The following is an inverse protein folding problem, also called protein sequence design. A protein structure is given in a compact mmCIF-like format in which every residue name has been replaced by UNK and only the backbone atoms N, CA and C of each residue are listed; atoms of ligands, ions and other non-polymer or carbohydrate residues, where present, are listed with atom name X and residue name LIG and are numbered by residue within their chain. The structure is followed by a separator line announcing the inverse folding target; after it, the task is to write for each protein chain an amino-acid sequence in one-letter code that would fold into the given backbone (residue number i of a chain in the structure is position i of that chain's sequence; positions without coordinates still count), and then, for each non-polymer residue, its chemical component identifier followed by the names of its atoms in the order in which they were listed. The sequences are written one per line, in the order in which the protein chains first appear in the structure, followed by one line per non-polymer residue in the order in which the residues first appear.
data_IF_849662277226
#
_entry.id   IF_849662277226
#
_cell.length_a   1.000
_cell.length_b   1.000
_cell.length_c   1.000
_cell.angle_alpha   90.00
_cell.angle_beta   90.00
_cell.angle_gamma   90.00
#
_symmetry.space_group_name_H-M   'P 1'
#
loop_
_entity.id
_entity.type
_entity.pdbx_description
1 polymer ?
#
# COMPACT_ATOMS: atom_id res chain seq x y z
N UNK A 1 -60.40 -12.82 11.40
CA UNK A 1 -60.95 -13.01 12.36
C UNK A 1 -60.61 -14.26 12.36
N UNK A 2 -59.78 -15.07 13.93
CA UNK A 2 -60.37 -16.28 14.53
C UNK A 2 -59.59 -17.43 13.89
N UNK A 3 -58.76 -18.21 14.16
CA UNK A 3 -58.09 -19.12 15.28
C UNK A 3 -58.35 -21.09 14.15
N UNK A 4 -57.92 -21.68 14.67
CA UNK A 4 -57.75 -22.61 15.72
C UNK A 4 -57.15 -23.88 15.13
N UNK A 5 -55.71 -24.35 15.27
CA UNK A 5 -55.23 -25.79 16.05
C UNK A 5 -56.17 -26.88 15.55
N UNK A 6 -55.67 -27.94 15.16
CA UNK A 6 -55.26 -29.21 16.06
C UNK A 6 -54.14 -29.97 15.11
N UNK A 7 -52.93 -30.46 15.90
CA UNK A 7 -53.13 -31.14 17.44
C UNK A 7 -52.80 -32.85 16.91
N UNK A 8 -51.91 -34.00 16.86
CA UNK A 8 -51.89 -35.19 17.07
C UNK A 8 -50.18 -35.40 17.03
N UNK A 9 -49.26 -35.76 17.95
CA UNK A 9 -49.22 -36.51 19.32
C UNK A 9 -49.69 -37.71 19.21
N UNK A 10 -48.15 -38.25 18.96
CA UNK A 10 -47.96 -39.83 20.21
C UNK A 10 -46.45 -41.18 19.99
N UNK A 11 -45.60 -40.92 20.05
CA UNK A 11 -45.36 -42.04 20.99
C UNK A 11 -43.89 -42.54 20.16
N UNK A 12 -42.85 -43.02 20.87
CA UNK A 12 -42.60 -43.90 22.16
C UNK A 12 -40.95 -43.75 21.85
N UNK A 13 -40.79 -43.70 23.25
CA UNK A 13 -39.14 -43.63 23.83
C UNK A 13 -38.81 -45.01 24.52
N UNK A 14 -37.97 -45.19 24.60
CA UNK A 14 -36.87 -46.39 25.41
C UNK A 14 -35.76 -46.74 24.79
N UNK A 15 -34.52 -46.72 24.89
CA UNK A 15 -33.83 -47.13 25.89
C UNK A 15 -33.41 -48.47 25.95
N UNK A 16 -32.15 -49.14 25.68
CA UNK A 16 -30.44 -48.45 26.07
C UNK A 16 -30.07 -49.42 26.59
N UNK A 17 -28.31 -49.70 26.17
CA UNK A 17 -27.33 -50.07 26.62
C UNK A 17 -27.58 -51.32 26.73
N UNK A 18 -26.10 -52.57 25.97
CA UNK A 18 -24.75 -52.51 26.57
C UNK A 18 -24.35 -53.26 25.27
N UNK A 19 -23.17 -53.78 25.03
CA UNK A 19 -21.98 -53.14 26.24
C UNK A 19 -20.58 -53.43 25.05
N UNK A 20 -19.59 -52.88 25.49
CA UNK A 20 -18.19 -52.71 24.96
C UNK A 20 -17.62 -53.93 24.27
N UNK A 21 -16.55 -54.11 22.81
CA UNK A 21 -15.74 -55.05 22.95
C UNK A 21 -14.82 -54.06 22.13
N UNK A 22 -13.12 -54.16 22.26
CA UNK A 22 -12.20 -53.80 22.43
C UNK A 22 -11.41 -54.01 20.60
N UNK A 23 -11.02 -52.67 20.03
CA UNK A 23 -10.43 -53.11 18.97
C UNK A 23 -9.11 -51.93 18.96
N UNK A 24 -8.28 -51.53 19.44
CA UNK A 24 -6.59 -50.69 18.73
C UNK A 24 -6.52 -51.14 17.58
N UNK A 25 -6.65 -49.54 16.98
CA UNK A 25 -5.99 -49.34 15.86
C UNK A 25 -4.78 -48.23 15.75
N UNK A 26 -4.06 -48.14 16.14
CA UNK A 26 -3.00 -47.09 15.35
C UNK A 26 -2.73 -47.22 13.94
N UNK A 27 -3.22 -46.14 13.82
CA UNK A 27 -3.21 -45.76 11.93
C UNK A 27 -1.50 -44.58 12.30
N UNK A 28 -0.48 -45.34 11.73
CA UNK A 28 0.59 -44.81 11.99
C UNK A 28 0.90 -44.48 9.81
N UNK A 29 1.14 -43.11 9.71
CA UNK A 29 1.58 -43.22 8.50
C UNK A 29 1.64 -41.43 7.68
N UNK A 30 1.89 -40.65 7.92
CA UNK A 30 3.54 -40.24 7.51
C UNK A 30 4.14 -39.03 7.46
N UNK A 31 4.87 -38.87 7.88
CA UNK A 31 5.47 -37.52 7.58
C UNK A 31 6.35 -37.52 6.33
N UNK A 32 6.11 -36.24 5.28
CA UNK A 32 7.07 -35.93 4.31
C UNK A 32 6.64 -34.92 4.30
N UNK A 33 7.68 -34.12 4.08
CA UNK A 33 8.09 -32.44 3.95
C UNK A 33 7.76 -31.30 4.41
N UNK A 34 8.30 -31.05 5.13
CA UNK A 34 8.81 -29.47 5.59
C UNK A 34 9.99 -29.74 6.62
N UNK A 35 11.42 -29.12 5.79
CA UNK A 35 12.41 -28.42 6.15
C UNK A 35 12.52 -27.82 7.29
N UNK A 36 12.37 -28.09 8.79
CA UNK A 36 12.73 -27.63 9.64
C UNK A 36 14.01 -26.41 9.28
N UNK A 37 13.75 -24.89 9.05
CA UNK A 37 14.71 -24.17 9.26
C UNK A 37 15.39 -24.50 10.63
N UNK A 38 16.78 -24.53 10.81
CA UNK A 38 17.50 -24.75 11.76
C UNK A 38 17.46 -23.54 12.39
N UNK A 39 16.68 -23.48 14.19
CA UNK A 39 17.07 -22.57 14.71
C UNK A 39 18.34 -21.67 14.40
N UNK A 40 18.32 -20.62 14.12
CA UNK A 40 19.19 -19.48 14.16
C UNK A 40 19.76 -19.55 15.56
N UNK A 41 21.01 -20.16 15.94
CA UNK A 41 21.76 -20.01 17.16
C UNK A 41 21.53 -18.28 17.61
N UNK A 42 21.89 -17.30 16.98
CA UNK A 42 22.05 -16.48 16.74
C UNK A 42 20.91 -15.18 17.11
N UNK A 43 19.64 -16.10 16.94
CA UNK A 43 18.68 -15.34 16.75
C UNK A 43 17.54 -14.86 18.40
N UNK A 44 17.64 -13.81 18.51
CA UNK A 44 17.49 -13.42 20.36
C UNK A 44 16.03 -14.65 20.54
N UNK A 45 15.86 -14.67 22.22
CA UNK A 45 15.03 -15.58 22.50
C UNK A 45 13.15 -14.96 21.97
N UNK A 46 12.39 -15.46 21.82
CA UNK A 46 11.01 -14.70 21.55
C UNK A 46 10.64 -13.70 22.73
N UNK A 47 10.18 -12.87 22.29
CA UNK A 47 9.73 -11.79 23.45
C UNK A 47 8.48 -12.40 24.12
N UNK A 48 8.73 -12.34 25.49
CA UNK A 48 8.33 -12.71 26.88
C UNK A 48 7.39 -12.28 26.91
N UNK A 49 7.03 -10.43 26.94
CA UNK A 49 5.73 -9.96 26.82
C UNK A 49 4.80 -9.69 25.71
N UNK A 50 3.38 -9.96 25.87
CA UNK A 50 2.08 -9.53 25.42
C UNK A 50 1.91 -7.86 25.67
N UNK A 51 2.38 -7.62 24.44
CA UNK A 51 2.36 -5.91 24.64
C UNK A 51 1.11 -5.51 23.05
N UNK A 52 0.03 -4.93 23.98
CA UNK A 52 -0.76 -4.85 22.99
C UNK A 52 -0.47 -3.31 22.17
N UNK A 53 -1.26 -3.37 20.84
CA UNK A 53 -0.48 -2.39 19.95
C UNK A 53 -1.62 -2.05 18.91
N UNK A 54 -1.42 -0.55 18.48
CA UNK A 54 -2.50 0.36 17.26
C UNK A 54 -2.50 -1.19 16.20
N UNK A 55 -3.91 -1.05 16.06
CA UNK A 55 -4.93 -2.23 15.12
C UNK A 55 -4.17 -1.71 13.34
N UNK A 56 -3.84 -3.02 13.26
CA UNK A 56 -3.16 -3.07 11.76
C UNK A 56 -4.84 -3.65 10.99
N UNK A 57 -4.94 -2.45 9.91
CA UNK A 57 -5.87 -2.66 8.56
C UNK A 57 -5.11 -3.38 7.83
N UNK A 58 -5.69 -4.21 6.93
CA UNK A 58 -4.64 -4.66 5.50
C UNK A 58 -6.80 -5.17 4.14
N UNK A 59 -5.96 -4.64 3.25
CA UNK A 59 -7.13 -4.51 2.28
C UNK A 59 -6.19 -4.61 1.20
N UNK A 60 -7.32 -5.34 0.30
CA UNK A 60 -7.28 -6.02 -1.14
C UNK A 60 -7.49 -5.18 -2.29
N UNK A 61 -6.56 -4.41 -3.06
CA UNK A 61 -7.57 -3.77 -3.85
C UNK A 61 -8.65 -2.89 -3.49
N UNK A 62 -8.40 -1.68 -2.81
CA UNK A 62 -9.41 -1.38 -1.96
C UNK A 62 -10.53 -1.74 -0.65
N UNK A 63 -10.37 -3.15 -0.67
CA UNK A 63 -11.14 -4.04 0.10
C UNK A 63 -10.94 -4.58 1.44
N UNK A 64 -11.54 -4.00 2.58
CA UNK A 64 -11.17 -4.34 4.10
C UNK A 64 -11.10 -6.10 3.95
N UNK A 65 -9.81 -7.09 4.57
CA UNK A 65 -9.79 -8.24 4.28
C UNK A 65 -10.77 -8.62 5.89
N UNK A 66 -10.36 -7.32 6.51
CA UNK A 66 -10.75 -7.77 8.33
C UNK A 66 -11.99 -6.27 8.41
N UNK A 67 -12.58 -6.00 8.51
CA UNK A 67 -13.62 -4.29 8.71
C UNK A 67 -12.76 -3.77 10.12
N UNK A 68 -13.04 -5.24 10.85
CA UNK A 68 -12.63 -5.24 11.91
C UNK A 68 -11.23 -4.63 12.47
N UNK A 69 -10.45 -4.63 11.72
CA UNK A 69 -9.00 -4.90 12.07
C UNK A 69 -8.32 -6.33 12.30
N UNK A 70 -7.11 -6.15 12.30
CA UNK A 70 -6.42 -7.11 13.14
C UNK A 70 -5.67 -6.87 14.60
N UNK A 71 -6.15 -7.41 16.00
CA UNK A 71 -5.60 -6.98 16.72
C UNK A 71 -4.12 -7.53 17.17
N UNK A 72 -3.25 -7.25 18.28
CA UNK A 72 -1.93 -8.14 18.43
C UNK A 72 -2.55 -9.74 18.56
N UNK A 73 -3.21 -9.78 19.18
CA UNK A 73 -4.04 -11.13 19.98
C UNK A 73 -4.51 -11.75 18.71
N UNK A 74 -4.37 -11.05 17.49
CA UNK A 74 -4.93 -12.08 15.94
C UNK A 74 -3.57 -12.37 15.97
N UNK A 75 -2.58 -11.72 16.02
CA UNK A 75 -1.35 -11.90 14.81
C UNK A 75 -0.38 -12.59 16.01
N UNK A 76 -0.34 -12.68 17.42
CA UNK A 76 0.83 -13.11 18.03
C UNK A 76 1.15 -14.40 17.69
N UNK A 77 -0.07 -15.41 17.50
CA UNK A 77 0.31 -17.12 17.17
C UNK A 77 0.76 -17.15 16.26
N UNK A 78 0.60 -16.46 15.14
CA UNK A 78 1.49 -16.38 13.74
C UNK A 78 2.90 -16.26 13.74
N UNK A 79 3.19 -15.10 14.67
CA UNK A 79 4.58 -14.78 14.93
C UNK A 79 5.35 -15.55 14.68
N UNK A 80 6.66 -15.47 14.38
CA UNK A 80 8.29 -15.74 14.50
C UNK A 80 9.23 -15.00 14.26
N UNK A 81 10.93 -15.60 14.30
CA UNK A 81 11.71 -14.40 13.82
C UNK A 81 12.27 -14.87 12.58
N UNK A 82 12.76 -13.80 12.19
CA UNK A 82 13.46 -13.44 10.84
C UNK A 82 14.20 -12.63 10.27
N UNK A 83 15.74 -12.99 10.38
CA UNK A 83 16.64 -12.03 9.89
C UNK A 83 16.49 -11.50 8.53
N UNK A 84 16.35 -10.04 8.56
CA UNK A 84 16.49 -9.63 7.24
C UNK A 84 17.22 -8.29 7.27
N UNK A 85 18.36 -8.54 6.24
CA UNK A 85 19.50 -7.60 6.23
C UNK A 85 20.21 -7.39 7.11
N UNK A 86 20.84 -8.28 7.87
CA UNK A 86 21.67 -8.93 9.47
C UNK A 86 20.63 -8.28 10.65
N UNK A 87 19.41 -7.51 10.41
CA UNK A 87 18.99 -7.45 11.44
C UNK A 87 17.63 -7.95 11.91
N UNK A 88 17.41 -9.06 13.02
CA UNK A 88 16.53 -9.98 13.38
C UNK A 88 15.17 -9.35 13.89
N UNK A 89 14.30 -9.56 13.26
CA UNK A 89 12.34 -8.91 13.23
C UNK A 89 11.86 -9.65 13.96
N UNK A 90 10.78 -9.84 15.10
CA UNK A 90 9.83 -10.86 15.07
C UNK A 90 8.52 -10.53 15.21
N UNK A 91 8.10 -10.64 14.40
CA UNK A 91 7.24 -10.50 13.40
C UNK A 91 6.10 -11.54 12.96
N UNK A 92 5.10 -11.38 11.54
CA UNK A 92 4.58 -12.19 10.82
C UNK A 92 4.60 -11.34 9.41
N UNK A 93 4.42 -12.17 8.39
CA UNK A 93 4.22 -11.92 6.61
C UNK A 93 2.92 -11.49 6.88
N UNK A 94 2.68 -11.04 5.90
CA UNK A 94 0.83 -10.73 5.48
C UNK A 94 0.14 -11.39 5.66
N UNK A 95 0.44 -12.53 4.53
CA UNK A 95 -0.59 -13.69 4.30
C UNK A 95 -0.43 -14.55 5.26
N UNK A 96 0.56 -14.92 6.66
CA UNK A 96 0.21 -15.47 7.36
C UNK A 96 -0.87 -14.85 8.66
N UNK A 97 -0.52 -13.50 8.58
CA UNK A 97 -1.62 -12.63 9.58
C UNK A 97 -3.21 -12.52 9.05
N UNK A 98 -3.20 -12.97 7.48
CA UNK A 98 -4.75 -12.57 6.98
C UNK A 98 -5.06 -14.40 6.73
N UNK A 99 -4.64 -15.27 6.84
CA UNK A 99 -4.88 -16.52 6.16
C UNK A 99 -4.81 -16.57 4.99
N UNK A 100 -4.76 -15.79 3.64
CA UNK A 100 -4.93 -15.82 2.21
C UNK A 100 -3.90 -15.88 1.79
N UNK A 101 -4.29 -16.41 0.61
CA UNK A 101 -2.96 -16.04 -0.76
C UNK A 101 -3.44 -15.41 -1.15
N UNK A 102 -1.84 -14.94 -1.36
CA UNK A 102 -1.15 -13.58 -1.60
C UNK A 102 -0.97 -13.58 -2.75
N UNK A 103 -0.92 -14.70 -3.56
CA UNK A 103 0.16 -14.86 -4.93
C UNK A 103 -0.03 -14.00 -5.77
N UNK A 104 -1.71 -13.32 -5.98
CA UNK A 104 -2.00 -12.84 -7.06
C UNK A 104 -1.64 -11.48 -7.00
N UNK A 105 -1.21 -10.56 -5.81
CA UNK A 105 -0.19 -9.99 -5.19
C UNK A 105 0.71 -9.31 -5.87
N UNK A 106 1.00 -7.85 -5.88
CA UNK A 106 1.86 -7.58 -6.86
C UNK A 106 2.89 -6.13 -6.02
N UNK A 107 2.14 -5.96 -4.71
CA UNK A 107 2.75 -4.80 -4.32
C UNK A 107 2.00 -4.38 -2.93
N UNK A 108 2.78 -3.59 -2.10
CA UNK A 108 2.37 -3.29 -1.17
C UNK A 108 2.13 -1.50 -0.40
N UNK A 109 1.35 -0.91 -0.34
CA UNK A 109 1.45 0.22 0.24
C UNK A 109 1.54 0.49 1.73
N UNK A 110 2.22 0.96 2.34
CA UNK A 110 2.37 0.78 3.94
C UNK A 110 2.11 2.15 4.46
N UNK A 111 1.41 2.71 5.13
CA UNK A 111 1.37 3.64 5.88
C UNK A 111 0.89 3.64 7.34
N UNK A 112 2.20 4.58 7.86
CA UNK A 112 2.24 4.79 9.59
C UNK A 112 1.49 5.88 9.37
N UNK A 113 1.14 5.72 11.51
CA UNK A 113 0.44 6.76 11.85
C UNK A 113 0.72 8.26 12.33
N UNK A 114 1.83 8.13 11.48
CA UNK A 114 2.20 9.74 11.28
C UNK A 114 1.78 10.24 9.88
N UNK A 115 1.64 9.29 8.83
CA UNK A 115 1.10 9.32 7.47
C UNK A 115 1.94 9.22 6.68
N UNK A 116 2.87 8.53 6.38
CA UNK A 116 4.09 8.52 6.06
C UNK A 116 3.86 7.50 5.59
N UNK A 117 4.11 7.39 4.26
CA UNK A 117 3.88 6.04 3.09
C UNK A 117 5.26 5.54 2.48
N UNK A 118 5.57 4.31 2.57
CA UNK A 118 6.44 3.18 1.63
C UNK A 118 5.58 2.60 0.90
N UNK A 119 6.49 1.93 -0.56
CA UNK A 119 5.94 1.09 -1.80
C UNK A 119 6.88 0.28 -1.30
N UNK A 120 6.24 -1.40 -1.31
CA UNK A 120 7.08 -2.34 -1.39
C UNK A 120 6.84 -3.13 -2.63
N UNK A 121 7.10 -3.79 -3.31
CA UNK A 121 6.97 -4.07 -4.87
C UNK A 121 6.93 -5.36 -4.27
N UNK A 122 7.27 -6.14 -3.36
CA UNK A 122 7.33 -7.47 -3.53
C UNK A 122 7.19 -7.95 -1.83
N UNK A 123 5.48 -8.51 -1.84
CA UNK A 123 4.80 -8.67 -0.67
C UNK A 123 5.67 -9.86 -0.43
N UNK A 124 5.60 -11.10 -0.98
CA UNK A 124 6.51 -12.12 -0.33
C UNK A 124 7.28 -12.19 0.44
N UNK A 125 8.61 -11.17 0.42
CA UNK A 125 9.43 -10.47 1.42
C UNK A 125 8.99 -9.37 2.15
N UNK A 126 7.51 -8.99 2.15
CA UNK A 126 7.00 -8.31 3.31
C UNK A 126 6.82 -8.73 4.80
N UNK A 127 7.62 -7.81 5.74
CA UNK A 127 7.28 -8.98 7.03
C UNK A 127 7.29 -7.66 8.11
N UNK A 128 5.39 -7.93 8.70
CA UNK A 128 5.49 -6.88 9.90
C UNK A 128 5.91 -7.31 10.95
N UNK A 129 7.15 -6.80 11.54
CA UNK A 129 7.65 -6.75 12.40
C UNK A 129 6.61 -6.02 14.10
N UNK A 130 6.66 -6.69 14.66
CA UNK A 130 6.11 -6.35 15.98
C UNK A 130 7.66 -5.47 16.60
N UNK A 131 8.76 -6.47 16.77
CA UNK A 131 9.89 -6.61 17.39
C UNK A 131 10.92 -5.92 16.51
N UNK A 132 11.95 -5.66 17.31
CA UNK A 132 13.30 -5.41 16.72
C UNK A 132 14.41 -5.60 17.39
N UNK A 133 15.64 -6.58 16.86
CA UNK A 133 15.94 -7.06 17.75
C UNK A 133 17.82 -6.29 18.01
N UNK A 134 18.20 -5.94 19.32
CA UNK A 134 18.65 -4.72 19.26
C UNK A 134 19.30 -5.16 20.75
N UNK A 135 20.55 -4.73 20.36
CA UNK A 135 21.63 -5.61 22.00
C UNK A 135 21.32 -6.55 22.48
N UNK A 136 21.08 -7.92 21.59
CA UNK A 136 20.66 -9.45 22.06
C UNK A 136 19.38 -9.85 22.30
N UNK A 137 18.37 -8.77 22.29
CA UNK A 137 17.43 -8.83 22.52
C UNK A 137 15.77 -8.29 22.02
N UNK A 138 14.99 -8.62 21.45
CA UNK A 138 13.50 -8.35 21.10
C UNK A 138 13.27 -6.78 22.01
N UNK A 139 13.10 -5.51 21.24
CA UNK A 139 12.72 -4.48 21.79
C UNK A 139 11.24 -3.93 20.83
N UNK A 140 10.47 -3.53 21.38
CA UNK A 140 8.99 -3.46 20.74
C UNK A 140 9.31 -2.48 20.00
N UNK A 141 8.67 -2.52 18.52
CA UNK A 141 8.71 -1.12 18.03
C UNK A 141 7.90 -0.23 18.46
N UNK A 142 8.12 1.29 18.97
CA UNK A 142 7.43 2.38 19.25
C UNK A 142 7.64 3.44 18.28
N UNK A 143 6.13 4.28 18.00
CA UNK A 143 6.38 5.35 17.18
C UNK A 143 5.36 6.15 18.40
N UNK A 144 5.81 7.42 18.75
CA UNK A 144 5.18 8.61 19.61
C UNK A 144 3.86 7.92 20.85
N UNK A 145 5.47 7.48 21.53
CA UNK A 145 5.41 6.63 22.63
C UNK A 145 4.08 5.30 22.71
N UNK A 146 3.36 4.87 21.30
CA UNK A 146 2.88 3.96 20.90
C UNK A 146 3.47 2.78 20.66
N UNK A 147 3.09 1.49 20.54
CA UNK A 147 3.62 0.50 20.26
C UNK A 147 3.03 -0.06 18.71
N UNK A 148 3.41 -0.37 17.84
CA UNK A 148 3.23 -0.09 16.26
C UNK A 148 4.05 -0.96 15.28
N UNK A 149 3.42 -1.58 14.39
CA UNK A 149 4.22 -2.35 13.42
C UNK A 149 5.50 -1.68 12.68
N UNK A 150 6.59 -2.36 11.87
CA UNK A 150 7.18 -1.82 10.95
C UNK A 150 7.35 -2.94 10.22
N UNK A 151 7.15 -2.47 9.06
CA UNK A 151 7.89 -2.96 7.49
C UNK A 151 8.57 -3.10 7.24
N UNK A 152 9.43 -4.43 7.15
CA UNK A 152 10.73 -4.96 6.67
C UNK A 152 10.74 -5.36 5.43
N UNK A 153 12.10 -5.56 4.94
CA UNK A 153 11.85 -6.17 3.69
C UNK A 153 13.28 -6.00 3.14
N UNK A 154 13.95 -6.93 2.30
CA UNK A 154 15.05 -6.75 2.01
C UNK A 154 15.82 -5.88 0.83
N UNK A 155 17.17 -5.01 1.12
CA UNK A 155 16.94 -3.85 0.45
C UNK A 155 15.87 -2.72 0.45
N UNK A 156 15.22 -2.41 1.20
CA UNK A 156 14.18 -1.24 1.86
C UNK A 156 14.25 -0.90 3.07
N UNK A 157 13.99 0.35 3.44
CA UNK A 157 13.98 0.85 4.60
C UNK A 157 13.15 0.84 5.47
N UNK A 158 13.19 0.71 6.54
CA UNK A 158 12.36 0.26 7.57
C UNK A 158 11.21 1.23 7.71
N UNK A 159 10.33 0.81 7.46
CA UNK A 159 8.67 1.45 7.46
C UNK A 159 8.38 1.47 9.40
N UNK A 160 8.57 2.22 9.57
CA UNK A 160 7.78 2.26 11.54
C UNK A 160 6.83 3.04 11.58
N UNK A 161 5.66 2.25 12.49
CA UNK A 161 4.31 3.13 12.62
C UNK A 161 3.28 2.52 12.12
N UNK A 162 3.51 1.25 11.13
CA UNK A 162 2.62 0.33 10.17
C UNK A 162 1.25 0.43 10.82
N UNK A 163 -0.17 1.25 10.19
CA UNK A 163 -1.50 0.59 10.56
C UNK A 163 -2.25 0.03 9.74
N UNK A 164 -2.17 0.51 8.26
CA UNK A 164 -2.49 0.29 7.46
C UNK A 164 -1.94 -0.22 6.17
N UNK A 165 -1.87 -1.31 5.43
CA UNK A 165 -1.47 -2.02 4.44
C UNK A 165 -2.39 -1.94 3.56
N UNK A 166 -1.91 -1.71 2.12
CA UNK A 166 -2.76 -1.41 1.46
C UNK A 166 -2.14 -2.25 -0.07
N UNK A 167 -2.58 -3.75 0.10
CA UNK A 167 -2.23 -4.75 -1.51
C UNK A 167 -2.79 -4.35 -2.18
N UNK A 168 -1.97 -4.53 -3.79
CA UNK A 168 -2.63 -3.88 -5.27
C UNK A 168 -1.81 -5.33 -5.68
N UNK A 169 -3.19 -5.84 -6.31
CA UNK A 169 -2.72 -6.63 -7.87
C UNK A 169 -2.61 -6.73 -8.72
N UNK A 170 -2.54 -5.14 -9.20
CA UNK A 170 -1.92 -4.64 -10.24
C UNK A 170 -1.18 -3.18 -9.47
N UNK A 171 0.34 -3.26 -9.58
CA UNK A 171 1.02 -2.28 -9.31
C UNK A 171 0.89 -1.04 -10.02
N UNK A 172 0.96 0.21 -9.39
CA UNK A 172 0.90 1.62 -10.23
C UNK A 172 2.61 1.83 -10.66
N UNK A 173 3.14 0.60 -11.29
CA UNK A 173 4.32 0.92 -11.83
C UNK A 173 4.65 1.50 -12.72
N UNK A 174 5.32 2.91 -12.51
CA UNK A 174 5.05 3.87 -13.41
C UNK A 174 6.91 4.42 -13.79
N UNK A 175 7.08 4.80 -14.99
CA UNK A 175 8.60 5.16 -15.22
C UNK A 175 8.25 6.39 -15.96
N UNK A 176 8.32 7.61 -15.16
CA UNK A 176 7.89 8.56 -16.32
C UNK A 176 9.35 9.48 -16.96
N UNK A 177 9.62 9.79 -17.93
CA UNK A 177 10.71 10.87 -18.63
C UNK A 177 10.54 12.39 -18.51
N UNK A 178 11.62 12.44 -17.94
CA UNK A 178 11.89 14.05 -17.72
C UNK A 178 12.70 14.56 -18.40
N UNK A 179 11.62 15.83 -19.47
CA UNK A 179 12.36 16.51 -20.57
C UNK A 179 12.58 18.00 -20.53
N UNK A 180 14.04 18.48 -20.37
CA UNK A 180 13.94 20.04 -20.64
C UNK A 180 13.76 20.49 -22.22
N UNK A 181 12.95 20.99 -22.43
CA UNK A 181 13.04 21.71 -23.96
C UNK A 181 12.77 20.68 -25.37
N UNK A 182 12.31 19.69 -24.62
CA UNK A 182 11.83 18.19 -25.54
C UNK A 182 13.19 17.31 -25.67
N UNK A 183 14.35 17.61 -24.73
CA UNK A 183 15.67 16.59 -24.83
C UNK A 183 15.36 15.79 -23.35
N UNK A 184 15.56 14.68 -23.22
CA UNK A 184 15.68 13.61 -21.77
C UNK A 184 16.77 14.20 -21.35
N UNK A 185 16.61 14.46 -20.09
CA UNK A 185 17.45 14.60 -18.71
C UNK A 185 17.36 13.68 -17.72
N UNK A 186 15.99 13.07 -17.48
CA UNK A 186 16.36 11.76 -16.59
C UNK A 186 15.14 11.20 -17.07
N UNK A 187 14.91 10.19 -15.72
CA UNK A 187 13.37 9.56 -15.38
C UNK A 187 13.14 9.65 -13.88
N UNK A 188 11.55 9.72 -13.74
CA UNK A 188 11.09 9.62 -12.46
C UNK A 188 10.62 8.04 -12.24
N UNK A 189 10.91 7.46 -11.41
CA UNK A 189 10.45 6.31 -11.08
C UNK A 189 9.61 6.01 -9.75
N UNK A 190 8.04 5.23 -9.29
CA UNK A 190 7.49 5.25 -8.41
C UNK A 190 8.51 4.93 -7.40
N UNK A 191 9.50 4.12 -7.25
CA UNK A 191 10.73 4.49 -5.86
C UNK A 191 11.36 5.84 -5.20
N UNK A 192 11.43 7.07 -6.64
CA UNK A 192 11.66 7.88 -6.66
C UNK A 192 10.74 9.15 -6.05
N UNK A 193 9.55 8.78 -6.64
CA UNK A 193 8.81 9.42 -6.26
C UNK A 193 7.70 9.16 -4.76
N UNK A 194 8.61 8.23 -4.03
CA UNK A 194 8.20 8.12 -2.54
C UNK A 194 9.23 7.95 -1.81
N UNK A 195 10.32 8.56 -2.33
CA UNK A 195 11.40 9.09 -1.61
C UNK A 195 11.56 10.41 -1.29
N UNK A 196 11.64 10.41 -0.17
CA UNK A 196 11.49 11.85 0.48
C UNK A 196 12.28 12.63 0.22
N UNK A 197 11.80 14.13 -0.42
CA UNK A 197 12.31 15.30 -1.31
C UNK A 197 12.79 16.34 0.47
N UNK A 198 14.39 16.72 0.06
CA UNK A 198 14.56 18.00 0.62
C UNK A 198 14.05 19.07 0.25
N UNK A 199 13.44 20.04 0.62
CA UNK A 199 13.00 21.28 0.62
C UNK A 199 13.28 22.24 1.82
N UNK A 200 14.35 23.12 1.51
CA UNK A 200 14.45 24.05 2.59
C UNK A 200 15.55 23.14 3.60
N UNK A 201 15.21 23.16 4.26
CA UNK A 201 15.69 22.56 5.75
C UNK A 201 14.72 21.15 6.14
N UNK A 202 14.04 21.57 5.85
CA UNK A 202 12.67 20.10 5.84
C UNK A 202 12.98 18.94 5.05
N UNK A 203 12.73 17.39 5.47
CA UNK A 203 12.42 16.41 4.47
C UNK A 203 10.96 15.92 4.48
N UNK A 204 10.46 16.62 3.58
CA UNK A 204 8.97 16.28 2.83
C UNK A 204 8.73 14.91 2.49
N UNK A 205 7.84 13.93 3.24
CA UNK A 205 7.26 12.63 2.22
C UNK A 205 6.26 13.00 1.17
N UNK A 206 6.01 12.16 0.35
CA UNK A 206 4.88 12.43 -0.28
C UNK A 206 3.74 12.33 0.92
N UNK A 207 2.73 12.78 0.65
CA UNK A 207 1.47 13.27 1.72
C UNK A 207 0.59 12.80 0.62
N UNK A 208 -0.74 12.20 1.97
CA UNK A 208 -2.19 11.78 1.44
C UNK A 208 -2.93 12.75 1.31
N UNK A 209 -3.79 12.68 0.24
CA UNK A 209 -4.33 13.79 -0.27
C UNK A 209 -6.26 12.70 -0.24
N UNK A 210 -7.07 13.29 0.46
CA UNK A 210 -8.76 12.67 0.22
C UNK A 210 -8.68 13.45 -0.79
N UNK A 211 -9.31 12.78 -1.61
CA UNK A 211 -9.78 13.12 -3.54
C UNK A 211 -10.98 13.17 -4.26
N UNK A 212 -11.87 13.37 -4.96
CA UNK A 212 -12.63 13.48 -5.58
C UNK A 212 -12.28 13.36 -7.01
N UNK A 213 -12.45 12.49 -7.84
CA UNK A 213 -12.01 12.26 -9.27
C UNK A 213 -12.86 12.61 -9.95
N UNK A 214 -13.46 13.97 -11.01
CA UNK A 214 -14.22 13.58 -11.78
C UNK A 214 -14.45 12.60 -12.84
N UNK A 215 -14.78 11.76 -13.38
CA UNK A 215 -14.80 10.86 -14.63
C UNK A 215 -16.06 11.11 -15.24
N UNK A 216 -15.98 10.41 -16.55
CA UNK A 216 -16.80 9.86 -17.73
C UNK A 216 -17.90 11.73 -17.72
N UNK A 217 -16.77 13.07 -18.60
CA UNK A 217 -17.53 14.00 -18.30
C UNK A 217 -18.44 14.73 -17.22
N UNK A 218 -18.00 14.50 -16.13
CA UNK A 218 -18.77 14.88 -14.58
C UNK A 218 -20.33 14.57 -14.26
N UNK A 219 -20.12 13.17 -14.98
CA UNK A 219 -21.40 12.22 -14.29
C UNK A 219 -21.15 11.34 -13.82
N UNK A 220 -19.73 11.52 -13.15
CA UNK A 220 -19.69 10.06 -11.88
C UNK A 220 -18.00 10.64 -11.58
N UNK A 221 -18.27 10.45 -9.69
CA UNK A 221 -16.93 11.16 -9.05
C UNK A 221 -16.17 9.18 -8.45
N UNK A 222 -15.33 9.26 -8.46
CA UNK A 222 -14.42 8.55 -8.28
C UNK A 222 -13.54 9.45 -6.83
N UNK A 223 -14.41 8.96 -5.07
CA UNK A 223 -13.80 9.62 -4.13
C UNK A 223 -12.85 8.27 -3.63
N UNK A 224 -11.30 9.08 -3.36
CA UNK A 224 -10.20 7.61 -2.84
C UNK A 224 -9.03 8.31 -2.19
N UNK A 225 -8.26 7.65 -1.91
CA UNK A 225 -7.24 8.73 -1.45
C UNK A 225 -5.87 8.35 -2.14
N UNK A 226 -5.15 9.30 -2.43
CA UNK A 226 -3.86 9.76 -3.47
C UNK A 226 -2.85 9.80 -2.21
N UNK A 227 -1.44 9.59 -3.00
CA UNK A 227 -0.67 9.93 -2.62
C UNK A 227 0.16 11.03 -3.68
N UNK A 228 0.30 12.09 -2.92
CA UNK A 228 0.82 13.33 -4.07
C UNK A 228 2.11 13.90 -3.73
N UNK A 229 2.55 14.74 -4.03
CA UNK A 229 3.27 16.23 -4.16
C UNK A 229 3.16 17.15 -4.65
N UNK A 230 3.02 18.47 -3.93
CA UNK A 230 2.81 19.85 -5.23
C UNK A 230 3.74 20.20 -6.03
N UNK A 231 3.81 20.74 -6.84
CA UNK A 231 4.43 21.23 -8.19
C UNK A 231 6.21 21.36 -7.37
N UNK A 232 5.94 22.20 -6.49
CA UNK A 232 7.42 22.88 -6.06
C UNK A 232 8.28 21.84 -5.54
N UNK A 233 7.54 21.01 -4.59
CA UNK A 233 8.15 19.69 -4.19
C UNK A 233 8.70 18.78 -5.30
N UNK A 234 8.08 18.51 -6.28
CA UNK A 234 8.30 17.78 -7.62
C UNK A 234 9.63 18.45 -7.90
N UNK A 235 9.55 19.70 -8.67
CA UNK A 235 10.75 20.29 -8.76
C UNK A 235 12.02 20.39 -7.69
N UNK A 236 11.45 20.51 -6.54
CA UNK A 236 12.86 19.95 -5.36
C UNK A 236 13.22 18.60 -5.48
N UNK A 237 12.21 17.55 -5.93
CA UNK A 237 12.66 16.26 -6.03
C UNK A 237 13.70 16.01 -7.08
N UNK A 238 13.11 16.44 -7.96
CA UNK A 238 13.68 16.17 -9.82
C UNK A 238 14.98 16.84 -9.68
N UNK A 239 15.36 18.10 -9.29
CA UNK A 239 16.87 18.70 -8.86
C UNK A 239 17.67 17.97 -7.97
N UNK A 240 17.28 17.10 -6.86
CA UNK A 240 17.41 15.95 -5.97
C UNK A 240 18.06 14.95 -6.47
N UNK A 241 17.84 14.66 -7.69
CA UNK A 241 18.06 13.64 -8.73
C UNK A 241 19.35 13.93 -9.30
N UNK A 242 19.59 15.61 -9.89
CA UNK A 242 20.95 15.71 -10.22
C UNK A 242 20.15 16.23 -11.79
N UNK A 243 18.32 16.30 -11.83
CA UNK A 243 18.19 16.46 -13.10
C UNK A 243 18.24 17.90 -13.37
N UNK A 244 18.64 18.19 -14.59
CA UNK A 244 19.39 19.76 -14.68
C UNK A 244 17.43 20.44 -15.59
N UNK A 245 17.32 20.97 -14.61
CA UNK A 245 15.76 22.22 -14.99
C UNK A 245 16.09 23.74 -14.85
N UNK A 246 17.57 23.36 -15.05
CA UNK A 246 17.87 25.20 -14.61
C UNK A 246 17.42 26.47 -15.81
N UNK A 247 17.32 27.19 -14.95
CA UNK A 247 16.13 28.52 -16.04
C UNK A 247 14.82 28.86 -15.58
N UNK A 248 14.19 30.10 -16.42
CA UNK A 248 12.85 30.28 -15.70
C UNK A 248 12.23 29.36 -16.37
N UNK A 249 11.03 28.27 -15.97
CA UNK A 249 10.12 27.45 -16.79
C UNK A 249 9.05 28.58 -16.81
N UNK A 250 8.38 28.34 -18.44
CA UNK A 250 7.71 28.87 -18.73
C UNK A 250 6.33 28.11 -19.57
N UNK A 251 6.32 27.04 -19.61
CA UNK A 251 5.51 25.84 -19.77
C UNK A 251 5.79 24.33 -19.77
N UNK A 252 5.02 23.81 -19.05
CA UNK A 252 4.98 22.17 -18.52
C UNK A 252 4.41 21.53 -19.54
N UNK A 253 4.57 20.69 -20.67
CA UNK A 253 3.80 19.60 -21.24
C UNK A 253 3.91 18.59 -20.71
N UNK A 254 2.37 17.85 -20.51
CA UNK A 254 2.69 16.79 -19.77
C UNK A 254 2.32 15.58 -20.71
N UNK A 255 2.61 14.41 -21.04
CA UNK A 255 2.34 12.95 -22.23
C UNK A 255 1.63 12.10 -21.55
N UNK A 256 0.96 11.21 -22.04
CA UNK A 256 0.41 10.29 -21.49
C UNK A 256 -0.62 9.33 -22.08
N UNK A 257 -0.97 8.40 -21.59
CA UNK A 257 -2.40 7.77 -21.93
C UNK A 257 -3.96 8.70 -20.92
N UNK A 258 -4.91 8.88 -21.28
CA UNK A 258 -6.03 9.78 -20.65
C UNK A 258 -6.76 8.15 -20.26
N UNK A 259 -7.99 8.45 -19.54
CA UNK A 259 -8.78 7.65 -18.73
C UNK A 259 -9.71 7.03 -20.40
N UNK A 260 -9.63 7.30 -21.02
CA UNK A 260 -10.19 6.88 -22.12
C UNK A 260 -9.16 5.71 -23.33
N UNK A 261 -8.08 5.87 -22.75
CA UNK A 261 -6.69 5.02 -23.47
C UNK A 261 -6.31 5.66 -24.72
N UNK A 262 -6.60 7.33 -24.65
CA UNK A 262 -6.03 7.93 -25.67
C UNK A 262 -4.56 8.46 -25.36
N UNK A 263 -4.03 8.38 -26.04
CA UNK A 263 -2.41 8.56 -26.25
C UNK A 263 -2.37 10.14 -26.50
N UNK A 264 -1.23 11.39 -25.89
CA UNK A 264 -1.46 12.53 -26.20
C UNK A 264 -0.73 13.21 -25.28
N UNK A 265 -0.46 14.88 -25.62
CA UNK A 265 -0.68 16.15 -24.71
C UNK A 265 -1.72 16.38 -23.80
N UNK A 266 -1.45 16.77 -22.81
CA UNK A 266 -2.69 17.78 -22.20
C UNK A 266 -2.50 19.12 -22.22
N UNK A 267 -3.89 19.54 -23.34
CA UNK A 267 -3.83 20.65 -23.49
C UNK A 267 -4.79 21.80 -22.64
N UNK A 268 -5.32 20.99 -21.86
CA UNK A 268 -6.35 22.13 -20.42
C UNK A 268 -5.52 22.57 -19.90
N UNK A 269 -4.17 22.62 -19.61
CA UNK A 269 -3.63 23.50 -18.87
C UNK A 269 -3.17 25.15 -19.33
N UNK A 270 -3.01 26.45 -18.34
CA UNK A 270 -2.63 27.48 -18.82
C UNK A 270 -1.54 28.06 -18.13
N UNK A 271 -0.60 28.55 -19.01
CA UNK A 271 0.69 29.85 -18.32
C UNK A 271 0.77 30.55 -18.03
N UNK A 272 -1.06 30.95 -18.16
CA UNK A 272 -1.05 32.54 -17.33
C UNK A 272 -0.85 32.32 -15.97
N UNK A 273 0.32 33.29 -15.27
CA UNK A 273 -0.16 33.06 -13.63
C UNK A 273 -1.28 34.13 -13.19
N UNK A 274 -1.87 32.93 -12.02
CA UNK A 274 -3.19 33.48 -11.19
C UNK A 274 -4.62 32.30 -12.37
N UNK A 275 -4.14 32.34 -13.42
CA UNK A 275 -5.37 31.13 -13.86
C UNK A 275 -5.61 29.91 -12.98
N UNK A 276 -6.68 29.45 -12.69
CA UNK A 276 -7.26 28.62 -12.26
C UNK A 276 -6.56 26.97 -12.67
N UNK A 277 -6.28 27.33 -14.01
CA UNK A 277 -5.29 26.25 -14.45
C UNK A 277 -4.12 26.38 -15.03
N UNK A 278 -3.20 27.10 -13.98
CA UNK A 278 -2.19 27.52 -14.08
C UNK A 278 -1.00 26.09 -14.11
N UNK A 279 -0.05 26.10 -14.80
CA UNK A 279 0.69 24.60 -14.70
C UNK A 279 1.57 24.77 -13.39
N UNK A 280 1.76 26.04 -12.86
CA UNK A 280 2.65 25.96 -11.58
C UNK A 280 1.85 25.50 -10.50
N UNK A 281 0.40 25.50 -10.65
CA UNK A 281 -0.23 25.11 -9.51
C UNK A 281 -0.72 23.19 -9.57
N UNK A 282 -0.35 22.46 -10.00
CA UNK A 282 -0.24 21.31 -10.35
C UNK A 282 0.03 20.47 -9.18
N UNK A 283 -0.30 19.19 -8.89
CA UNK A 283 0.17 18.34 -8.10
C UNK A 283 -0.15 16.88 -8.73
N UNK A 284 1.08 16.35 -8.03
CA UNK A 284 1.70 15.10 -8.78
C UNK A 284 0.65 14.04 -8.03
N UNK A 285 0.31 12.87 -8.51
CA UNK A 285 -0.37 12.11 -7.27
C UNK A 285 -0.21 10.38 -8.48
N UNK A 286 0.01 9.28 -7.49
CA UNK A 286 -0.67 8.22 -7.28
C UNK A 286 -1.62 7.50 -6.86
N UNK A 287 -2.62 6.46 -7.26
CA UNK A 287 -3.29 5.88 -6.57
C UNK A 287 -2.81 5.13 -5.42
N UNK A 288 -3.71 5.35 -4.54
CA UNK A 288 -2.87 4.23 -3.00
C UNK A 288 -4.01 3.93 -2.05
N UNK A 289 -4.99 3.57 -2.61
CA UNK A 289 -6.23 3.25 -1.85
C UNK A 289 -6.49 1.84 -2.00
N UNK A 290 -5.27 1.04 -3.00
CA UNK A 290 -5.29 -0.38 -3.16
C UNK A 290 -6.15 -0.26 -4.41
N UNK A 291 -7.10 0.66 -4.72
CA UNK A 291 -7.88 0.30 -6.46
C UNK A 291 -5.96 1.20 -7.44
N UNK A 292 -5.79 -0.10 -8.40
CA UNK A 292 -4.45 1.32 -8.71
C UNK A 292 -5.10 1.09 -10.88
N UNK A 293 -6.33 0.37 -11.15
CA UNK A 293 -7.10 0.71 -12.07
C UNK A 293 -8.04 0.99 -11.92
N UNK A 294 -9.29 1.41 -13.07
CA UNK A 294 -10.33 1.83 -13.02
C UNK A 294 -11.63 1.16 -13.86
N UNK A 295 -12.24 0.35 -12.99
CA UNK A 295 -13.07 -0.76 -13.70
C UNK A 295 -13.79 0.38 -14.23
N UNK A 296 -14.27 1.66 -14.49
CA UNK A 296 -15.01 2.94 -14.88
C UNK A 296 -14.62 3.45 -16.26
N UNK A 297 -13.51 3.06 -17.01
CA UNK A 297 -12.89 3.65 -17.98
C UNK A 297 -11.66 2.97 -18.00
N UNK A 298 -11.67 1.77 -18.95
CA UNK A 298 -11.03 0.98 -19.79
C UNK A 298 -10.21 0.35 -19.28
N UNK A 299 -9.94 -0.03 -17.95
CA UNK A 299 -9.18 -1.18 -17.59
C UNK A 299 -7.78 -0.69 -17.26
N UNK A 300 -7.43 0.60 -17.53
CA UNK A 300 -5.92 1.11 -17.39
C UNK A 300 -5.54 1.21 -16.32
N UNK A 301 -4.18 0.61 -16.25
CA UNK A 301 -3.39 0.98 -14.55
C UNK A 301 -3.19 2.17 -14.72
N UNK A 302 -3.41 2.87 -13.19
CA UNK A 302 -2.98 4.20 -12.86
C UNK A 302 -1.80 4.51 -12.47
N UNK A 303 -0.91 5.11 -13.49
CA UNK A 303 0.44 5.45 -12.71
C UNK A 303 0.70 6.88 -12.16
N UNK A 304 1.54 7.47 -12.24
CA UNK A 304 2.06 8.52 -12.16
C UNK A 304 0.76 9.83 -12.84
N UNK A 305 -0.12 10.38 -12.40
CA UNK A 305 -0.71 11.71 -13.11
C UNK A 305 -0.53 12.92 -12.01
N UNK A 306 -1.13 13.62 -13.25
CA UNK A 306 -0.95 15.41 -12.73
C UNK A 306 -2.36 16.02 -12.65
N UNK A 307 -2.68 16.95 -11.93
CA UNK A 307 -3.99 17.64 -11.62
C UNK A 307 -3.72 18.42 -10.91
N UNK A 308 -5.05 19.79 -11.21
CA UNK A 308 -5.14 21.01 -10.35
C UNK A 308 -6.47 20.44 -9.38
N UNK A 309 -6.25 20.48 -7.90
CA UNK A 309 -6.73 20.27 -6.89
C UNK A 309 -8.25 21.28 -6.88
N UNK A 310 -9.43 21.01 -7.08
CA UNK A 310 -10.79 21.63 -6.71
C UNK A 310 -11.04 22.13 -8.45
N UNK A 311 -10.58 21.75 -9.34
CA UNK A 311 -10.49 22.13 -10.90
C UNK A 311 -12.00 21.43 -11.65
N UNK A 312 -11.85 19.99 -11.56
CA UNK A 312 -12.37 19.41 -12.21
C UNK A 312 -11.92 18.91 -13.73
N UNK A 313 -10.85 19.21 -13.90
CA UNK A 313 -10.38 19.14 -15.82
C UNK A 313 -10.70 17.80 -15.95
N UNK A 314 -10.80 17.59 -17.41
CA UNK A 314 -11.67 16.64 -17.91
C UNK A 314 -10.28 15.70 -18.32
N UNK A 315 -9.22 16.46 -18.59
CA UNK A 315 -8.04 15.32 -19.32
C UNK A 315 -7.27 14.97 -18.09
N UNK A 316 -7.33 15.02 -16.77
CA UNK A 316 -6.44 14.81 -15.61
C UNK A 316 -6.55 13.35 -15.17
N UNK A 317 -6.58 12.39 -15.85
CA UNK A 317 -5.44 10.84 -15.29
C UNK A 317 -5.01 10.51 -16.88
N UNK A 318 -3.58 11.16 -16.43
CA UNK A 318 -2.79 10.59 -17.90
C UNK A 318 -1.95 9.62 -17.12
N UNK A 319 -1.81 8.74 -17.08
CA UNK A 319 -0.37 7.79 -17.15
C UNK A 319 0.94 7.84 -17.65
N UNK A 320 1.43 9.05 -16.72
CA UNK A 320 2.61 10.25 -17.57
C UNK A 320 3.57 8.80 -17.87
N UNK A 321 3.60 8.98 -18.95
CA UNK A 321 5.08 8.93 -20.00
C UNK A 321 6.11 9.74 -19.99
N UNK A 322 5.99 11.32 -20.29
CA UNK A 322 6.89 11.89 -19.99
C UNK A 322 5.90 13.50 -19.65
N UNK A 323 7.09 13.98 -18.61
CA UNK A 323 6.81 15.50 -18.66
C UNK A 323 8.40 16.56 -19.42
N UNK A 324 7.99 17.40 -19.77
CA UNK A 324 8.64 18.42 -20.50
C UNK A 324 8.42 20.31 -20.09
N UNK A 325 9.80 20.49 -19.51
CA UNK A 325 9.85 21.56 -18.63
C UNK A 325 10.28 22.46 -20.15
N UNK A 326 9.84 23.39 -19.90
CA UNK A 326 9.89 24.27 -21.37
C UNK A 326 10.59 25.09 -20.74
N UNK A 327 11.95 25.98 -20.90
CA UNK A 327 12.77 26.73 -20.04
C UNK A 327 12.98 27.72 -20.81
N UNK A 328 13.44 28.96 -20.50
CA UNK A 328 13.92 30.00 -21.19
C UNK A 328 15.40 30.59 -20.26
#
# INVERSE_FOLDING_TARGET
MKRLVLLLLTAALVLSLTACTGGSQQVSGGSSGGEGQAADKNAPAPPADDIERELLYIFLDGQSLKEAGYSYSDIKEVMIGRNIDGTYYYGASVANITGEDLSSVKGAFLEAIDGYVSYISDVDNLYLAAFSGKDGQYQSVVLDDRHVYGGAAAGKSFNKGVVNVYLVTTPAEFSVEIQRNGEKVGQLTMDDFMRKTQVGEDRVATGLFDGSFLYQGGAATYEGRFLGIDFNTMLAKLNGMDMDLSGTITEVEYYGTNGLGKEGKNEEYSKSEGDSKYFGSVDFFCMFDGMTYNNITSDCPIGLTAFINGTGGRWMTYSLTAINFVIE
#
